data_IF_699143881301
#
_entry.id   IF_699143881301
#
_cell.length_a   1.000
_cell.length_b   1.000
_cell.length_c   1.000
_cell.angle_alpha   90.00
_cell.angle_beta   90.00
_cell.angle_gamma   90.00
#
_symmetry.space_group_name_H-M   'P 1'
#
loop_
_entity.id
_entity.type
_entity.pdbx_description
1 polymer ?
#
# COMPACT_ATOMS: atom_id res chain seq x y z
N UNK A 1 35.73 20.32 9.98
CA UNK A 1 33.74 20.59 10.13
C UNK A 1 33.17 20.79 8.78
N UNK A 2 33.63 21.51 7.52
CA UNK A 2 33.22 21.47 6.44
C UNK A 2 33.30 20.32 5.14
N UNK A 3 34.06 19.24 5.63
CA UNK A 3 34.53 18.30 5.41
C UNK A 3 33.36 17.16 5.23
N UNK A 4 33.13 17.27 6.97
CA UNK A 4 32.36 16.03 7.01
C UNK A 4 30.58 16.86 6.35
N UNK A 5 30.33 17.78 6.43
CA UNK A 5 29.20 18.35 5.87
C UNK A 5 29.01 18.10 4.20
N UNK A 6 30.70 18.59 3.56
CA UNK A 6 30.46 17.98 2.08
C UNK A 6 30.51 15.76 1.81
N UNK A 7 30.50 15.43 3.04
CA UNK A 7 30.74 13.92 2.96
C UNK A 7 29.40 13.46 3.17
N UNK A 8 28.41 13.92 4.43
CA UNK A 8 27.27 13.43 4.37
C UNK A 8 26.23 14.51 3.36
N UNK A 9 26.94 15.45 2.42
CA UNK A 9 25.92 15.85 0.91
C UNK A 9 26.52 14.57 0.10
N UNK A 10 27.53 14.35 -0.31
CA UNK A 10 27.93 13.30 -0.52
C UNK A 10 27.24 11.48 -0.56
N UNK A 11 26.91 11.69 0.37
CA UNK A 11 26.53 10.03 0.85
C UNK A 11 24.83 10.27 0.22
N UNK A 12 24.48 11.59 1.17
CA UNK A 12 23.14 12.10 0.96
C UNK A 12 22.91 11.94 -0.82
N UNK A 13 24.06 12.30 -1.66
CA UNK A 13 23.79 12.33 -3.17
C UNK A 13 23.42 11.24 -3.95
N UNK A 14 24.65 9.90 -3.29
CA UNK A 14 24.94 8.76 -3.95
C UNK A 14 23.25 7.95 -3.02
N UNK A 15 22.97 8.28 -1.94
CA UNK A 15 22.04 7.41 -1.23
C UNK A 15 20.54 8.10 -2.46
N UNK A 16 20.47 9.52 -2.88
CA UNK A 16 19.95 9.86 -3.38
C UNK A 16 19.56 9.80 -4.98
N UNK A 17 20.60 9.05 -5.08
CA UNK A 17 21.31 8.80 -7.01
C UNK A 17 20.43 7.67 -7.66
N UNK A 18 21.05 6.61 -6.24
CA UNK A 18 20.69 4.85 -6.17
C UNK A 18 19.78 4.69 -5.60
N UNK A 19 19.24 5.32 -4.62
CA UNK A 19 17.95 4.46 -3.78
C UNK A 19 16.82 5.03 -4.95
N UNK A 20 16.76 5.82 -5.59
CA UNK A 20 15.21 6.34 -6.03
C UNK A 20 14.91 4.87 -6.90
N UNK A 21 15.78 4.64 -8.28
CA UNK A 21 15.79 3.62 -9.14
C UNK A 21 15.66 2.24 -8.21
N UNK A 22 16.57 1.84 -7.17
CA UNK A 22 16.46 0.62 -6.45
C UNK A 22 14.97 0.48 -5.96
N UNK A 23 14.75 1.76 -5.31
CA UNK A 23 13.25 1.72 -4.19
C UNK A 23 11.83 1.89 -5.33
N UNK A 24 12.73 2.36 -6.73
CA UNK A 24 10.77 2.70 -7.99
C UNK A 24 11.05 0.86 -8.28
N UNK A 25 12.18 0.53 -8.31
CA UNK A 25 12.00 -0.84 -8.47
C UNK A 25 11.24 -1.70 -7.64
N UNK A 26 11.84 -2.13 -6.31
CA UNK A 26 10.97 -2.62 -4.96
C UNK A 26 9.91 -2.61 -5.19
N UNK A 27 9.12 -0.50 -5.38
CA UNK A 27 8.19 -0.34 -5.25
C UNK A 27 6.96 -1.20 -6.18
N UNK A 28 7.59 -1.24 -7.65
CA UNK A 28 6.97 -1.70 -8.63
C UNK A 28 6.58 -3.57 -8.19
N UNK A 29 7.64 -4.21 -7.86
CA UNK A 29 7.41 -5.68 -7.59
C UNK A 29 6.85 -5.52 -6.61
N UNK A 30 6.53 -5.14 -5.48
CA UNK A 30 5.68 -4.93 -4.60
C UNK A 30 4.40 -4.97 -5.38
N UNK A 31 3.91 -3.79 -5.77
CA UNK A 31 2.40 -3.29 -6.39
C UNK A 31 2.02 -4.62 -7.75
N UNK A 32 3.10 -5.09 -8.30
CA UNK A 32 2.45 -5.57 -9.12
C UNK A 32 2.48 -7.59 -8.80
N UNK A 33 3.25 -7.36 -7.18
CA UNK A 33 2.66 -8.69 -6.42
C UNK A 33 1.62 -8.52 -5.87
N UNK A 34 0.89 -7.54 -5.25
CA UNK A 34 -0.61 -7.43 -4.71
C UNK A 34 -1.37 -7.33 -5.97
N UNK A 35 -1.28 -6.45 -6.88
CA UNK A 35 -2.06 -6.81 -7.97
C UNK A 35 -2.09 -8.02 -8.60
N UNK A 36 -1.16 -8.84 -8.59
CA UNK A 36 -1.34 -10.23 -9.60
C UNK A 36 -2.42 -11.38 -8.51
N UNK A 37 -1.67 -10.91 -7.01
CA UNK A 37 -2.99 -11.69 -6.15
C UNK A 37 -4.47 -11.10 -6.20
N UNK A 38 -4.67 -9.95 -6.12
CA UNK A 38 -6.06 -9.15 -6.46
C UNK A 38 -6.39 -9.61 -7.91
N UNK A 39 -5.68 -9.91 -8.89
CA UNK A 39 -6.41 -10.85 -10.09
C UNK A 39 -6.92 -11.92 -9.75
N UNK A 40 -5.83 -12.55 -9.21
CA UNK A 40 -6.26 -14.28 -8.87
C UNK A 40 -7.45 -14.25 -8.23
N UNK A 41 -7.98 -13.45 -6.95
CA UNK A 41 -8.64 -13.50 -5.82
C UNK A 41 -9.84 -13.27 -7.08
N UNK A 42 -9.93 -11.42 -7.94
CA UNK A 42 -10.82 -11.33 -8.94
C UNK A 42 -11.51 -12.93 -9.52
N UNK A 43 -10.36 -13.43 -10.05
CA UNK A 43 -10.95 -14.72 -11.04
C UNK A 43 -11.35 -15.70 -10.34
N UNK A 44 -11.18 -16.07 -9.38
CA UNK A 44 -11.52 -16.94 -8.68
C UNK A 44 -13.66 -16.57 -7.98
N UNK A 45 -13.24 -14.78 -7.97
CA UNK A 45 -14.99 -14.29 -7.52
C UNK A 45 -15.62 -14.73 -9.30
N UNK A 46 -15.08 -14.25 -10.50
CA UNK A 46 -16.24 -15.01 -11.39
C UNK A 46 -15.84 -15.57 -11.58
N UNK A 47 -15.34 -17.25 -11.41
CA UNK A 47 -15.93 -18.41 -11.05
C UNK A 47 -16.73 -18.63 -9.95
N UNK A 48 -16.60 -18.30 -8.78
CA UNK A 48 -17.84 -18.89 -8.21
C UNK A 48 -19.00 -18.37 -8.52
N UNK A 49 -19.16 -17.27 -8.83
CA UNK A 49 -19.98 -16.54 -9.84
C UNK A 49 -21.04 -17.04 -10.58
N UNK A 50 -20.29 -17.45 -11.76
CA UNK A 50 -20.09 -18.66 -12.83
C UNK A 50 -20.27 -20.04 -12.99
N UNK A 51 -20.68 -20.60 -11.64
CA UNK A 51 -21.08 -21.84 -11.22
C UNK A 51 -22.23 -22.54 -12.43
N UNK A 52 -22.88 -21.41 -12.93
CA UNK A 52 -24.40 -21.92 -14.02
C UNK A 52 -23.79 -21.74 -15.57
N UNK A 53 -23.58 -22.28 -15.92
CA UNK A 53 -24.28 -22.09 -17.42
C UNK A 53 -26.22 -22.12 -17.41
N UNK A 54 -26.53 -21.50 -18.35
CA UNK A 54 -28.02 -21.37 -18.78
C UNK A 54 -28.61 -22.80 -18.79
N UNK A 55 -28.02 -23.32 -18.84
CA UNK A 55 -28.54 -25.18 -18.77
C UNK A 55 -28.97 -25.77 -18.03
N UNK A 56 -28.14 -25.12 -16.50
CA UNK A 56 -28.80 -25.93 -15.08
C UNK A 56 -27.91 -27.50 -15.19
N UNK A 57 -26.87 -27.33 -15.82
CA UNK A 57 -25.97 -28.18 -15.58
C UNK A 57 -24.75 -27.33 -14.99
N UNK A 58 -24.29 -27.79 -13.37
CA UNK A 58 -22.99 -27.10 -12.49
C UNK A 58 -21.77 -27.06 -13.47
N UNK A 59 -21.13 -26.53 -13.89
CA UNK A 59 -20.15 -26.40 -14.51
C UNK A 59 -19.07 -26.89 -13.82
N UNK A 60 -18.98 -26.64 -12.43
CA UNK A 60 -17.97 -26.93 -11.21
C UNK A 60 -18.98 -27.50 -10.03
N UNK A 61 -18.48 -27.84 -9.19
CA UNK A 61 -18.83 -28.22 -7.92
C UNK A 61 -18.76 -27.64 -6.97
N UNK A 62 -19.54 -27.41 -5.92
CA UNK A 62 -19.17 -26.65 -4.51
C UNK A 62 -18.63 -27.37 -4.24
N UNK A 63 -17.81 -28.55 -3.61
CA UNK A 63 -16.39 -28.85 -3.32
C UNK A 63 -15.66 -28.27 -4.00
N UNK A 64 -15.28 -28.40 -5.21
CA UNK A 64 -14.48 -27.24 -6.05
C UNK A 64 -14.20 -25.96 -6.00
N UNK A 65 -15.20 -24.83 -5.57
CA UNK A 65 -15.23 -23.64 -5.11
C UNK A 65 -14.65 -23.73 -3.57
N UNK A 66 -15.00 -25.09 -2.82
CA UNK A 66 -14.39 -24.64 -1.31
C UNK A 66 -12.73 -25.08 -1.73
N UNK A 67 -12.20 -26.01 -2.54
CA UNK A 67 -10.88 -26.28 -2.41
C UNK A 67 -10.17 -24.87 -2.94
N UNK A 68 -10.55 -24.06 -4.25
CA UNK A 68 -10.45 -23.06 -4.87
C UNK A 68 -10.38 -22.13 -3.99
N UNK A 69 -11.14 -22.05 -2.84
CA UNK A 69 -11.15 -21.10 -1.74
C UNK A 69 -9.92 -21.31 -0.70
N UNK A 70 -9.94 -22.33 -0.27
CA UNK A 70 -8.76 -22.91 0.52
C UNK A 70 -6.88 -22.46 -0.71
N UNK A 71 -6.98 -22.55 -1.93
CA UNK A 71 -5.88 -22.37 -2.29
C UNK A 71 -5.69 -20.99 -2.16
N UNK A 72 -6.99 -19.98 -2.46
CA UNK A 72 -6.94 -18.37 -2.24
C UNK A 72 -6.24 -18.23 -1.35
N UNK A 73 -7.04 -18.49 -0.33
CA UNK A 73 -6.52 -17.95 1.43
C UNK A 73 -5.18 -18.42 1.74
N UNK A 74 -4.60 -19.62 1.07
CA UNK A 74 -3.14 -19.75 1.22
C UNK A 74 -2.41 -19.03 0.87
N UNK A 75 -2.90 -18.51 -0.94
CA UNK A 75 -1.92 -17.46 -1.80
C UNK A 75 -1.99 -16.31 -0.64
N UNK A 76 -3.28 -15.79 -0.40
CA UNK A 76 -3.30 -14.11 0.17
C UNK A 76 -2.30 -14.49 1.43
N UNK A 77 -2.49 -15.31 2.49
CA UNK A 77 -1.49 -15.39 3.24
C UNK A 77 -0.03 -15.62 3.02
N UNK A 78 0.39 -16.26 1.97
CA UNK A 78 1.93 -16.11 1.80
C UNK A 78 2.03 -15.41 1.26
N UNK A 79 1.33 -14.40 0.40
CA UNK A 79 1.76 -12.82 -0.29
C UNK A 79 1.80 -11.69 1.13
N UNK A 80 1.04 -12.04 2.54
CA UNK A 80 0.68 -11.37 3.19
C UNK A 80 2.58 -11.75 4.09
N UNK A 81 2.55 -12.83 3.94
CA UNK A 81 4.48 -13.03 4.38
C UNK A 81 5.23 -12.36 3.59
N UNK A 82 5.48 -12.71 2.33
CA UNK A 82 6.36 -12.79 1.50
C UNK A 82 6.34 -10.99 1.29
N UNK A 83 5.32 -10.00 1.01
CA UNK A 83 5.03 -8.61 0.77
C UNK A 83 5.64 -7.70 1.59
N UNK A 84 5.17 -8.60 3.01
CA UNK A 84 4.71 -7.70 4.26
C UNK A 84 6.12 -6.83 4.40
N UNK A 85 7.13 -7.40 5.09
CA UNK A 85 8.40 -6.94 5.30
C UNK A 85 8.60 -5.76 3.92
N UNK A 86 8.64 -6.15 2.84
CA UNK A 86 9.38 -5.20 1.75
C UNK A 86 8.27 -4.13 1.84
N UNK A 87 6.98 -4.30 1.85
CA UNK A 87 5.99 -3.43 2.23
C UNK A 87 6.24 -2.27 3.10
N UNK A 88 6.17 -2.95 4.11
CA UNK A 88 6.84 -1.76 5.68
C UNK A 88 8.04 -0.92 5.35
N UNK A 89 8.84 -1.22 4.88
CA UNK A 89 10.44 -0.77 4.47
C UNK A 89 9.63 0.00 3.27
N UNK A 90 8.95 -0.27 2.35
CA UNK A 90 8.43 0.84 1.52
C UNK A 90 8.19 2.11 2.15
N UNK A 91 6.79 1.86 3.12
CA UNK A 91 5.97 2.48 3.44
C UNK A 91 6.74 3.19 4.35
N UNK A 92 7.95 3.38 5.18
CA UNK A 92 8.85 3.94 5.53
C UNK A 92 9.28 4.91 5.01
N UNK A 93 10.17 4.23 3.96
CA UNK A 93 10.66 5.37 3.21
C UNK A 93 10.10 6.49 2.35
N UNK A 94 8.35 5.88 2.28
CA UNK A 94 7.76 7.01 1.37
C UNK A 94 7.76 7.88 2.46
N UNK A 95 7.19 7.57 3.97
CA UNK A 95 7.05 8.57 4.83
C UNK A 95 8.26 9.72 4.88
N UNK A 96 9.56 8.87 5.22
CA UNK A 96 10.99 9.87 5.73
C UNK A 96 10.95 10.52 4.65
N UNK A 97 11.07 10.10 3.18
CA UNK A 97 10.93 11.07 2.02
C UNK A 97 10.00 12.36 1.93
N UNK A 98 8.72 11.99 1.86
CA UNK A 98 7.80 13.00 1.93
C UNK A 98 8.08 13.83 3.42
N UNK A 99 8.51 13.25 4.72
CA UNK A 99 8.70 14.54 5.74
C UNK A 99 10.15 15.38 5.43
N UNK A 100 10.88 14.48 4.96
CA UNK A 100 12.11 15.24 4.12
C UNK A 100 11.87 16.55 3.25
N UNK A 101 11.17 16.12 2.43
CA UNK A 101 10.28 16.93 1.19
C UNK A 101 9.79 18.24 2.00
N UNK A 102 8.88 17.95 2.83
CA UNK A 102 8.15 19.07 3.30
C UNK A 102 9.03 19.98 4.42
N UNK A 103 10.00 19.66 4.87
CA UNK A 103 11.17 20.34 5.91
C UNK A 103 12.04 21.26 5.09
N UNK A 104 12.48 20.65 3.69
CA UNK A 104 13.31 21.67 2.70
C UNK A 104 12.66 22.37 1.86
N UNK A 105 11.04 22.37 1.84
CA UNK A 105 10.32 23.61 1.21
C UNK A 105 9.93 24.40 1.79
N UNK A 106 10.11 24.77 3.44
CA UNK A 106 10.22 25.56 4.34
C UNK A 106 11.54 25.83 4.25
N UNK A 107 12.32 25.36 4.44
CA UNK A 107 13.68 25.58 4.30
C UNK A 107 13.65 27.13 2.89
N UNK A 108 13.35 26.12 2.31
CA UNK A 108 13.76 26.93 0.66
C UNK A 108 12.60 28.02 0.08
N UNK A 109 11.97 28.29 0.96
CA UNK A 109 10.52 29.51 1.48
C UNK A 109 11.08 30.08 1.88
N UNK A 110 12.21 30.29 2.82
CA UNK A 110 12.76 30.86 3.77
C UNK A 110 14.14 31.28 3.04
N UNK A 111 14.28 30.64 2.74
CA UNK A 111 15.75 31.38 1.47
C UNK A 111 15.41 32.13 0.78
N UNK A 112 14.17 32.23 0.09
CA UNK A 112 13.75 32.83 -1.07
C UNK A 112 13.05 34.11 -0.65
N UNK A 113 12.88 34.03 0.41
CA UNK A 113 11.99 35.29 1.52
C UNK A 113 13.25 36.06 2.01
N UNK A 114 14.19 35.98 2.46
CA UNK A 114 15.38 36.36 3.04
C UNK A 114 15.59 37.75 1.96
N UNK A 115 15.34 38.92 2.79
CA UNK A 115 15.84 39.98 2.05
C UNK A 115 17.34 40.62 1.28
N UNK A 116 18.18 39.84 2.14
CA UNK A 116 19.22 39.86 1.66
C UNK A 116 19.85 39.22 0.40
N UNK A 117 20.20 39.77 -0.16
CA UNK A 117 20.81 39.62 -1.13
C UNK A 117 21.78 38.54 -1.85
N UNK A 118 21.63 37.35 -0.75
CA UNK A 118 22.89 36.49 -1.37
C UNK A 118 21.98 34.94 -1.97
N UNK A 119 22.45 35.24 -3.19
CA UNK A 119 21.61 33.88 -4.03
C UNK A 119 22.73 33.03 -3.85
N UNK A 120 22.19 31.87 -2.92
CA UNK A 120 22.78 30.48 -2.67
C UNK A 120 22.44 29.31 -3.44
N UNK A 121 22.54 29.57 -5.27
CA UNK A 121 22.42 27.82 -6.09
C UNK A 121 22.00 26.52 -5.69
N UNK A 122 23.15 26.40 -4.72
CA UNK A 122 23.46 25.08 -3.94
C UNK A 122 22.40 24.94 -3.09
N UNK A 123 22.37 25.50 -2.38
CA UNK A 123 20.75 25.55 -1.42
C UNK A 123 19.57 25.13 -1.98
N UNK A 124 18.69 25.89 -3.09
CA UNK A 124 18.00 26.09 -4.10
C UNK A 124 18.13 24.73 -4.80
N UNK A 125 19.05 24.49 -5.31
CA UNK A 125 19.00 23.22 -5.71
C UNK A 125 19.20 21.70 -5.05
N UNK A 126 19.36 21.96 -3.51
CA UNK A 126 19.83 21.00 -3.00
C UNK A 126 17.91 20.31 -2.53
N UNK A 127 17.16 21.67 -2.17
CA UNK A 127 15.82 21.69 -1.68
C UNK A 127 15.05 21.25 -2.79
N UNK A 128 14.79 22.06 -4.00
CA UNK A 128 14.27 20.98 -5.25
C UNK A 128 14.19 19.72 -5.18
N UNK A 129 15.74 19.35 -5.12
CA UNK A 129 16.06 17.56 -5.02
C UNK A 129 15.35 17.22 -3.77
N UNK A 130 15.68 17.46 -2.94
CA UNK A 130 14.57 17.06 -1.85
C UNK A 130 12.99 16.96 -2.07
N UNK A 131 12.53 18.33 -2.68
CA UNK A 131 11.35 18.45 -2.77
C UNK A 131 10.70 17.64 -3.71
N UNK A 132 11.32 17.61 -4.82
CA UNK A 132 11.38 16.23 -5.51
C UNK A 132 11.63 14.56 -5.02
N UNK A 133 12.44 14.57 -4.68
CA UNK A 133 12.26 12.99 -3.84
C UNK A 133 10.83 12.92 -3.04
N UNK A 134 10.30 13.98 -2.01
CA UNK A 134 9.28 13.99 -1.51
C UNK A 134 8.04 14.00 -2.03
N UNK A 135 7.84 14.75 -3.06
CA UNK A 135 6.88 14.01 -4.55
C UNK A 135 7.00 12.51 -5.17
N UNK A 136 7.56 12.63 -5.53
CA UNK A 136 8.14 10.76 -5.44
C UNK A 136 7.65 9.77 -4.53
N UNK A 137 7.80 10.26 -3.19
CA UNK A 137 7.72 9.09 -2.05
C UNK A 137 6.18 9.51 -1.73
N UNK A 138 5.37 10.62 -1.85
CA UNK A 138 3.47 10.87 -2.36
C UNK A 138 2.89 9.88 -3.66
N UNK A 139 3.53 9.88 -4.95
CA UNK A 139 3.22 9.09 -5.86
C UNK A 139 3.53 7.63 -5.41
N UNK A 140 4.47 7.02 -5.01
CA UNK A 140 4.46 5.68 -4.61
C UNK A 140 3.70 5.09 -3.01
N UNK A 141 3.50 5.63 -2.70
CA UNK A 141 2.80 5.83 -1.35
C UNK A 141 1.05 6.19 -1.78
N UNK A 142 0.72 6.76 -2.69
CA UNK A 142 -0.62 6.94 -3.61
C UNK A 142 -1.26 5.50 -4.18
N UNK A 143 0.18 4.88 -4.90
CA UNK A 143 0.26 3.67 -5.62
C UNK A 143 -0.20 2.65 -4.59
N UNK A 144 0.75 2.31 -3.77
CA UNK A 144 0.39 1.38 -2.73
C UNK A 144 -0.63 1.15 -2.08
N UNK A 145 -1.21 2.55 -1.21
CA UNK A 145 -2.84 2.41 -0.90
C UNK A 145 -3.56 2.39 -1.61
N UNK A 146 -3.19 2.61 -3.10
CA UNK A 146 -4.83 2.39 -4.34
C UNK A 146 -4.48 0.74 -4.55
N UNK A 147 -3.13 -0.09 -4.62
CA UNK A 147 -3.39 -1.46 -4.91
C UNK A 147 -4.15 -1.93 -3.58
N UNK A 148 -3.83 -1.46 -2.25
CA UNK A 148 -3.96 -2.44 -1.34
C UNK A 148 -5.63 -2.55 -1.10
N UNK A 149 -6.38 -1.25 -1.55
CA UNK A 149 -7.75 -1.11 -1.61
C UNK A 149 -8.54 -1.87 -2.75
N UNK A 150 -7.47 -1.77 -3.73
CA UNK A 150 -8.29 -2.58 -4.68
C UNK A 150 -8.46 -4.05 -4.69
N UNK A 151 -7.28 -4.12 -4.09
CA UNK A 151 -6.64 -5.55 -3.04
C UNK A 151 -8.34 -6.00 -2.58
N UNK A 152 -8.74 -5.41 -1.11
CA UNK A 152 -9.65 -5.16 -0.37
C UNK A 152 -10.86 -5.30 -0.94
N UNK A 153 -11.35 -4.42 -1.88
CA UNK A 153 -12.56 -4.61 -2.58
C UNK A 153 -12.65 -5.79 -3.78
N UNK A 154 -11.81 -6.03 -3.87
CA UNK A 154 -11.67 -7.89 -4.63
C UNK A 154 -12.07 -8.87 -3.61
N UNK A 155 -11.36 -9.09 -2.49
CA UNK A 155 -11.69 -10.15 -1.48
C UNK A 155 -12.89 -9.80 -0.97
N UNK A 156 -13.54 -8.26 -1.01
CA UNK A 156 -15.05 -8.34 -0.51
C UNK A 156 -16.19 -8.83 -1.21
N UNK A 157 -15.81 -8.76 -2.86
CA UNK A 157 -16.08 -9.20 -3.59
C UNK A 157 -16.31 -10.70 -3.66
N UNK A 158 -15.53 -11.20 -3.68
CA UNK A 158 -15.36 -12.48 -3.33
C UNK A 158 -16.01 -13.60 -2.23
N UNK A 159 -15.49 -12.37 -1.11
CA UNK A 159 -16.25 -13.23 -0.08
C UNK A 159 -17.81 -13.09 -0.21
N UNK A 160 -18.41 -12.03 -0.92
CA UNK A 160 -20.02 -11.84 -0.83
C UNK A 160 -20.52 -13.00 -2.14
N UNK A 161 -20.01 -13.39 -2.82
CA UNK A 161 -20.33 -13.85 -3.94
C UNK A 161 -20.07 -15.59 -3.12
N UNK A 162 -18.88 -15.94 -2.41
CA UNK A 162 -19.00 -17.41 -1.72
C UNK A 162 -20.53 -17.41 -0.77
N UNK A 163 -20.49 -16.15 -0.10
CA UNK A 163 -21.98 -15.97 1.00
C UNK A 163 -23.05 -15.90 0.29
N UNK A 164 -23.25 -15.66 -0.78
CA UNK A 164 -24.48 -15.88 -2.05
C UNK A 164 -24.17 -17.50 -2.45
N UNK A 165 -23.59 -18.07 -2.65
CA UNK A 165 -23.46 -19.60 -2.56
C UNK A 165 -23.82 -20.69 -1.41
N UNK A 166 -23.46 -19.99 0.00
CA UNK A 166 -23.81 -20.69 0.93
C UNK A 166 -25.30 -20.38 0.98
N UNK A 167 -26.01 -19.28 0.89
CA UNK A 167 -27.50 -19.40 0.85
C UNK A 167 -28.38 -19.73 -0.31
N UNK A 168 -27.72 -20.19 -1.81
CA UNK A 168 -28.24 -20.45 -2.69
C UNK A 168 -28.45 -22.03 -2.26
N UNK A 169 -27.68 -22.43 -1.48
CA UNK A 169 -27.50 -23.97 -1.76
C UNK A 169 -27.63 -24.77 -0.21
N UNK A 170 -27.90 -24.14 0.59
CA UNK A 170 -27.89 -24.23 2.34
C UNK A 170 -28.74 -25.61 1.88
N UNK A 171 -29.70 -25.93 1.27
CA UNK A 171 -30.67 -26.83 1.46
C UNK A 171 -30.28 -28.25 1.02
N UNK A 172 -29.40 -27.85 0.17
CA UNK A 172 -28.29 -28.95 -0.35
C UNK A 172 -27.05 -29.25 -0.35
N UNK A 173 -26.58 -28.54 0.71
CA UNK A 173 -24.76 -28.81 1.35
C UNK A 173 -24.98 -29.76 2.22
N UNK A 174 -24.16 -30.44 1.98
CA UNK A 174 -23.96 -31.57 3.33
C UNK A 174 -23.10 -30.69 4.73
N UNK A 175 -24.05 -31.24 5.63
CA UNK A 175 -22.91 -30.80 7.24
C UNK A 175 -21.98 -30.31 7.26
N UNK A 176 -20.75 -31.24 6.51
CA UNK A 176 -19.46 -31.18 6.61
C UNK A 176 -19.11 -29.77 5.56
N UNK A 177 -19.73 -29.67 4.26
CA UNK A 177 -19.75 -28.68 3.15
C UNK A 177 -20.31 -27.45 3.72
N UNK A 178 -21.04 -27.25 4.20
CA UNK A 178 -21.63 -25.99 5.01
C UNK A 178 -20.93 -25.41 6.44
N UNK A 179 -20.25 -26.42 6.56
CA UNK A 179 -19.11 -26.21 8.00
C UNK A 179 -17.59 -25.63 7.25
N UNK A 180 -17.30 -25.97 5.87
CA UNK A 180 -16.25 -26.02 5.59
C UNK A 180 -16.35 -24.50 5.30
N UNK A 181 -17.19 -24.12 4.76
CA UNK A 181 -17.64 -23.11 3.50
C UNK A 181 -18.18 -21.97 4.67
N UNK A 182 -18.78 -21.92 5.99
CA UNK A 182 -18.50 -20.99 7.11
C UNK A 182 -17.31 -20.91 7.42
N UNK A 183 -16.28 -21.71 7.49
CA UNK A 183 -15.07 -21.28 8.00
C UNK A 183 -13.87 -20.54 6.74
N UNK A 184 -14.78 -20.89 5.66
CA UNK A 184 -13.68 -19.79 4.27
C UNK A 184 -14.63 -18.82 4.32
N UNK A 185 -15.49 -18.40 4.39
CA UNK A 185 -15.93 -17.13 4.76
C UNK A 185 -15.77 -16.16 5.98
N UNK A 186 -15.21 -16.79 7.23
CA UNK A 186 -14.61 -16.20 8.41
C UNK A 186 -13.30 -15.89 7.65
N UNK A 187 -12.58 -17.16 7.53
CA UNK A 187 -10.71 -16.95 6.48
C UNK A 187 -11.10 -15.83 5.54
N UNK A 188 -11.72 -15.65 4.49
CA UNK A 188 -11.85 -14.78 3.49
C UNK A 188 -12.03 -13.23 4.11
N UNK A 189 -12.40 -12.81 5.21
CA UNK A 189 -13.22 -11.78 6.04
C UNK A 189 -11.85 -11.34 7.10
N UNK A 190 -11.26 -12.58 7.80
CA UNK A 190 -9.77 -12.19 8.08
C UNK A 190 -8.70 -11.82 7.15
N UNK A 191 -8.77 -12.09 6.22
CA UNK A 191 -7.60 -11.84 5.00
C UNK A 191 -8.40 -10.27 4.51
N UNK A 192 -9.18 -9.95 4.89
CA UNK A 192 -10.35 -9.12 3.68
C UNK A 192 -9.01 -7.89 3.39
N UNK A 193 -8.04 -7.41 4.26
CA UNK A 193 -7.14 -5.99 4.14
C UNK A 193 -6.03 -6.76 3.88
N UNK A 194 -5.12 -6.23 2.95
CA UNK A 194 -3.68 -6.46 3.06
C UNK A 194 -2.64 -6.26 4.42
N UNK A 195 -2.68 -7.03 5.43
CA UNK A 195 -2.15 -6.76 6.47
C UNK A 195 -0.52 -6.71 6.90
N UNK A 196 0.43 -6.09 6.26
CA UNK A 196 2.01 -6.63 6.52
C UNK A 196 1.98 -6.47 8.01
N UNK A 197 2.45 -8.02 8.05
CA UNK A 197 3.10 -8.56 9.64
C UNK A 197 1.70 -7.71 11.04
N UNK A 198 0.73 -7.32 10.32
CA UNK A 198 -0.50 -6.90 11.29
C UNK A 198 -0.36 -5.34 11.43
N UNK A 199 0.75 -4.88 11.37
CA UNK A 199 1.28 -3.64 11.50
C UNK A 199 0.12 -2.57 11.31
N UNK A 200 -0.13 -2.71 9.83
CA UNK A 200 -1.22 -1.75 9.09
C UNK A 200 -2.05 -2.21 8.68
N UNK A 201 -3.81 -1.77 7.98
CA UNK A 201 -3.93 -2.11 6.98
C UNK A 201 -3.89 -1.17 5.60
N UNK A 202 -3.32 -1.80 4.61
CA UNK A 202 -3.05 -1.14 3.53
C UNK A 202 -4.31 -0.32 2.69
N UNK A 203 -5.01 0.17 2.79
CA UNK A 203 -6.41 0.87 2.59
C UNK A 203 -6.71 2.47 2.37
N UNK A 204 -7.36 3.37 1.95
CA UNK A 204 -7.75 4.20 1.84
C UNK A 204 -7.82 5.00 3.20
N UNK A 205 -8.27 4.17 4.43
CA UNK A 205 -8.31 4.71 5.82
C UNK A 205 -6.87 4.62 6.29
N UNK A 206 -5.96 3.91 6.00
CA UNK A 206 -4.72 4.31 6.34
C UNK A 206 -4.21 5.51 5.47
N UNK A 207 -4.36 5.95 4.38
CA UNK A 207 -4.20 7.49 3.73
C UNK A 207 -4.59 8.41 3.91
N UNK A 208 -5.95 8.41 5.07
CA UNK A 208 -6.41 9.43 5.12
C UNK A 208 -5.70 9.85 6.51
N UNK A 209 -5.20 8.31 7.41
CA UNK A 209 -4.76 8.49 8.53
C UNK A 209 -3.11 9.55 8.48
N UNK A 210 -2.68 8.71 7.39
CA UNK A 210 -1.21 9.54 7.10
C UNK A 210 -1.03 11.53 6.91
N UNK A 211 -2.32 11.72 5.68
CA UNK A 211 -2.65 12.60 5.46
C UNK A 211 -2.97 13.29 7.02
N UNK A 212 -3.57 13.20 7.75
CA UNK A 212 -3.81 13.83 8.77
C UNK A 212 -2.79 13.76 9.73
N UNK A 213 -1.46 12.97 9.86
CA UNK A 213 -0.17 12.96 10.41
C UNK A 213 0.67 14.17 9.48
N UNK A 214 0.84 13.84 8.35
CA UNK A 214 1.60 14.90 7.55
C UNK A 214 0.92 16.49 7.58
N UNK A 215 -0.22 16.67 8.25
CA UNK A 215 -0.73 18.30 8.36
C UNK A 215 -0.60 18.38 10.10
N UNK A 216 -0.67 17.53 10.41
CA UNK A 216 -0.18 18.07 12.21
C UNK A 216 1.32 18.55 11.98
N UNK A 217 1.92 17.17 11.47
CA UNK A 217 3.72 17.84 11.78
C UNK A 217 4.03 18.99 10.97
N UNK A 218 3.37 19.08 9.62
CA UNK A 218 3.60 20.67 9.23
C UNK A 218 3.09 21.92 9.63
N UNK A 219 2.00 21.43 10.81
CA UNK A 219 1.20 23.05 11.53
C UNK A 219 2.56 22.91 12.70
N UNK A 220 2.71 22.23 12.90
CA UNK A 220 3.75 21.93 13.92
C UNK A 220 5.04 23.16 13.56
N UNK A 221 5.83 22.21 12.50
CA UNK A 221 6.90 23.07 11.78
C UNK A 221 6.43 24.22 11.83
N UNK A 222 5.60 24.76 11.19
CA UNK A 222 5.64 25.83 10.84
C UNK A 222 4.68 26.97 12.27
N UNK A 223 4.30 26.70 13.41
CA UNK A 223 4.49 26.82 14.60
C UNK A 223 6.49 27.34 14.90
N UNK A 224 7.01 26.02 15.00
CA UNK A 224 8.21 26.19 15.56
C UNK A 224 8.78 27.19 14.64
N UNK A 225 8.85 27.41 13.61
CA UNK A 225 9.01 28.28 12.01
C UNK A 225 9.16 29.78 12.49
N UNK A 226 7.53 29.74 13.44
CA UNK A 226 7.13 31.33 13.75
C UNK A 226 7.73 31.66 15.21
N UNK A 227 7.95 30.66 16.09
CA UNK A 227 8.47 31.26 17.21
C UNK A 227 9.74 31.59 17.25
N UNK A 228 10.55 31.20 16.18
CA UNK A 228 12.29 31.61 16.14
C UNK A 228 12.94 33.05 15.72
N UNK A 229 11.18 33.17 14.99
CA UNK A 229 11.47 34.95 14.02
C UNK A 229 10.64 35.94 15.33
#
# INVERSE_FOLDING_TARGET
MWICLLEIVFVLTIVSSYLPPVALISHYIVVQGIEMVALAVKKFSVVARHHHDKDGTLAISVGDIIELSEEIAALVKSADSCFGPPLILEFTICIVSLVAGLYFVLIAVSIVGSAEGSFHPKAIYLSLSCVGMGFMGLLRLISLIWSGQKFSDQMTLAREQLQDVAIEYHAILSSVESAKLAVMLDRLDKYRNLRPWDGFNLNFSMGLSLIGLLLTYLIVLIQFSLAEN
#
